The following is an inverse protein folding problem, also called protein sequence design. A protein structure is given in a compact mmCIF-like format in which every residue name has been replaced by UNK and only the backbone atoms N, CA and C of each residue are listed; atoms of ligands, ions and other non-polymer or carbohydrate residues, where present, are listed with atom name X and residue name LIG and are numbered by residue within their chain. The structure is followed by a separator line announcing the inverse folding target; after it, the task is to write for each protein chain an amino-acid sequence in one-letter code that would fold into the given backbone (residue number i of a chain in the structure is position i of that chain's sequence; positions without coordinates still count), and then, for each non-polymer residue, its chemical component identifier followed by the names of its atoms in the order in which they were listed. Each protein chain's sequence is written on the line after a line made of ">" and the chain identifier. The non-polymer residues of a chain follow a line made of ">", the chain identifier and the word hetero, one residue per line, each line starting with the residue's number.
data_IF_030065048680
#
_entry.id   IF_030065048680
#
_cell.length_a   1.000
_cell.length_b   1.000
_cell.length_c   1.000
_cell.angle_alpha   90.00
_cell.angle_beta   90.00
_cell.angle_gamma   90.00
#
_symmetry.space_group_name_H-M   'P 1'
#
loop_
_entity.id
_entity.type
_entity.pdbx_description
1 polymer ?
#
# COMPACT_ATOMS: atom_id res chain seq x y z
N UNK A 1 -18.33 -52.24 -0.87
CA UNK A 1 -17.60 -51.43 -0.03
C UNK A 1 -17.54 -50.06 -0.04
N UNK A 2 -17.97 -49.11 1.03
CA UNK A 2 -17.88 -47.79 0.89
C UNK A 2 -16.81 -47.24 1.26
N UNK A 3 -16.19 -46.91 -0.12
CA UNK A 3 -15.12 -45.26 0.51
C UNK A 3 -15.64 -44.17 -0.48
N UNK A 4 -16.13 -43.41 0.59
CA UNK A 4 -15.80 -41.91 0.12
C UNK A 4 -15.18 -41.21 0.33
N UNK A 5 -14.67 -40.16 -0.37
CA UNK A 5 -13.95 -38.94 0.07
C UNK A 5 -12.43 -38.73 0.11
N UNK A 6 -11.50 -38.20 -0.65
CA UNK A 6 -11.20 -36.88 -0.90
C UNK A 6 -10.88 -35.89 -1.66
N UNK A 7 -11.42 -35.40 -2.63
CA UNK A 7 -10.89 -34.53 -3.36
C UNK A 7 -10.43 -33.20 -2.46
N UNK A 8 -9.24 -33.13 -2.24
CA UNK A 8 -8.64 -32.04 -1.38
C UNK A 8 -8.91 -30.61 -2.56
N UNK A 9 -9.65 -30.19 -2.36
CA UNK A 9 -9.74 -29.15 -3.34
C UNK A 9 -8.94 -28.35 -2.13
N UNK A 10 -7.68 -28.03 -2.91
CA UNK A 10 -6.84 -26.92 -2.32
C UNK A 10 -7.52 -25.73 -2.21
N UNK A 11 -8.49 -24.82 -1.54
CA UNK A 11 -8.78 -23.94 -1.51
C UNK A 11 -7.88 -23.07 -1.41
N UNK A 12 -7.11 -22.41 -2.14
CA UNK A 12 -6.51 -21.16 -2.46
C UNK A 12 -7.14 -20.32 -1.10
N UNK A 13 -6.41 -20.02 -0.12
CA UNK A 13 -6.95 -19.60 0.72
C UNK A 13 -6.95 -17.94 -0.21
N UNK A 14 -8.10 -17.36 -0.18
CA UNK A 14 -8.01 -16.12 -1.14
C UNK A 14 -7.38 -15.15 0.33
N UNK A 15 -5.78 -14.80 -0.14
CA UNK A 15 -5.84 -13.07 -0.03
C UNK A 15 -7.12 -12.14 0.41
N UNK A 16 -7.94 -12.88 1.06
CA UNK A 16 -8.92 -11.79 1.70
C UNK A 16 -8.07 -11.08 2.51
N UNK A 17 -7.51 -9.96 2.26
CA UNK A 17 -7.47 -8.70 3.17
C UNK A 17 -8.96 -8.44 3.72
N UNK A 18 -8.77 -7.75 4.71
CA UNK A 18 -10.07 -7.65 5.36
C UNK A 18 -11.34 -7.08 5.06
N UNK A 19 -12.77 -7.66 4.33
CA UNK A 19 -13.33 -7.30 3.94
C UNK A 19 -13.52 -5.85 4.60
N UNK A 20 -13.30 -4.78 4.23
CA UNK A 20 -13.45 -3.78 4.43
C UNK A 20 -15.05 -3.37 3.91
N UNK A 21 -16.34 -3.88 4.71
CA UNK A 21 -17.19 -3.41 4.88
C UNK A 21 -17.54 -1.93 5.00
N UNK A 22 -16.99 -1.51 3.19
CA UNK A 22 -17.88 -0.25 3.26
C UNK A 22 -18.39 1.02 3.92
N UNK A 23 -18.47 1.17 5.35
CA UNK A 23 -18.45 1.72 6.35
C UNK A 23 -18.11 3.56 5.91
N UNK A 24 -16.72 3.64 5.74
CA UNK A 24 -15.96 4.38 5.48
C UNK A 24 -15.45 5.00 3.80
N UNK A 25 -16.27 5.56 3.43
CA UNK A 25 -16.02 6.10 1.77
C UNK A 25 -16.45 7.63 1.59
N UNK A 26 -16.37 8.76 2.33
CA UNK A 26 -16.21 9.90 2.77
C UNK A 26 -15.32 10.09 3.92
N UNK A 27 -13.68 10.73 3.18
CA UNK A 27 -12.76 10.64 3.95
C UNK A 27 -12.60 12.18 4.75
N UNK A 28 -13.76 13.25 4.43
CA UNK A 28 -14.07 14.33 5.06
C UNK A 28 -15.13 14.22 6.11
N UNK A 29 -15.45 13.25 6.59
CA UNK A 29 -15.97 12.47 8.20
C UNK A 29 -14.93 11.96 8.67
N UNK A 30 -14.54 12.88 9.82
CA UNK A 30 -13.69 13.41 10.85
C UNK A 30 -12.97 11.33 11.26
N UNK A 31 -14.48 11.10 11.42
CA UNK A 31 -14.68 8.91 11.89
C UNK A 31 -14.26 8.54 11.38
N UNK A 32 -14.74 8.30 9.87
CA UNK A 32 -13.97 7.89 8.97
C UNK A 32 -12.53 8.28 8.59
N UNK A 33 -11.85 8.96 8.46
CA UNK A 33 -10.78 9.72 8.28
C UNK A 33 -9.82 8.66 9.43
N UNK A 34 -10.08 8.82 11.17
CA UNK A 34 -9.35 8.09 12.22
C UNK A 34 -9.97 6.86 12.02
N UNK A 35 -10.90 6.04 11.66
CA UNK A 35 -10.71 4.81 11.19
C UNK A 35 -9.73 4.41 10.16
N UNK A 36 -9.25 4.95 8.69
CA UNK A 36 -8.45 4.73 7.83
C UNK A 36 -6.84 5.29 8.10
N UNK A 37 -6.80 6.11 8.82
CA UNK A 37 -5.51 7.24 9.29
C UNK A 37 -4.29 6.03 9.58
N UNK A 38 -4.69 4.37 10.59
CA UNK A 38 -3.66 3.70 10.79
C UNK A 38 -3.51 2.64 9.74
N UNK A 39 -4.42 2.64 8.94
CA UNK A 39 -4.25 1.71 7.54
C UNK A 39 -3.98 2.21 6.63
N UNK A 40 -3.54 3.45 6.13
CA UNK A 40 -3.09 4.17 5.27
C UNK A 40 -1.72 4.44 5.99
N UNK A 41 -1.48 4.79 7.27
CA UNK A 41 -0.01 4.59 7.56
C UNK A 41 1.00 3.07 7.08
N UNK A 42 0.24 2.44 8.07
CA UNK A 42 0.88 1.16 7.43
C UNK A 42 1.19 0.49 6.16
N UNK A 43 0.11 1.20 5.13
CA UNK A 43 -0.12 0.89 4.15
C UNK A 43 1.10 1.74 3.24
N UNK A 44 1.31 2.74 3.55
CA UNK A 44 2.33 3.95 2.96
C UNK A 44 4.19 3.67 3.32
N UNK A 45 4.06 2.57 4.71
CA UNK A 45 5.23 2.42 5.39
C UNK A 45 5.86 1.14 4.63
N UNK A 46 4.60 0.11 4.26
CA UNK A 46 4.78 -1.67 3.38
C UNK A 46 5.11 -0.60 2.14
N UNK A 47 4.81 -0.21 1.58
CA UNK A 47 4.80 0.66 0.32
C UNK A 47 6.68 1.14 -0.03
N UNK A 48 6.91 1.67 0.92
CA UNK A 48 8.49 2.52 0.84
C UNK A 48 9.32 1.18 1.40
N UNK A 49 8.81 0.25 2.11
CA UNK A 49 9.36 -1.07 2.28
C UNK A 49 10.03 -1.55 1.36
N UNK A 50 8.75 -2.14 0.19
CA UNK A 50 8.91 -2.89 -0.95
C UNK A 50 9.79 -1.98 -2.01
N UNK A 51 9.30 -0.81 -2.04
CA UNK A 51 10.25 -0.16 -3.02
C UNK A 51 11.74 -0.20 -2.90
N UNK A 52 11.84 -0.16 -1.32
CA UNK A 52 13.37 -0.49 -0.70
C UNK A 52 14.17 -1.31 -1.59
N UNK A 53 13.56 -2.87 -1.38
CA UNK A 53 13.44 -3.67 -1.03
C UNK A 53 13.91 -4.80 -2.48
N UNK A 54 12.62 -4.12 -3.44
CA UNK A 54 12.93 -3.96 -5.20
C UNK A 54 14.15 -3.71 -5.59
N UNK A 55 15.04 -4.61 -6.28
CA UNK A 55 16.40 -3.96 -6.88
C UNK A 55 15.64 -3.12 -7.93
N UNK A 56 16.59 -2.01 -8.77
CA UNK A 56 16.65 -1.78 -9.93
C UNK A 56 17.25 -2.29 -10.92
N UNK A 57 16.35 -1.69 -11.81
CA UNK A 57 16.95 -3.03 -13.50
C UNK A 57 18.33 -2.76 -13.58
N UNK A 58 19.29 -3.62 -14.22
CA UNK A 58 20.34 -3.48 -14.82
C UNK A 58 21.07 -1.72 -15.84
N UNK A 59 19.96 -1.43 -16.39
CA UNK A 59 20.41 -0.03 -16.92
C UNK A 59 20.37 0.77 -15.79
N UNK A 60 21.43 2.01 -16.47
CA UNK A 60 21.96 3.08 -15.46
C UNK A 60 20.57 3.94 -15.05
N UNK A 61 20.06 4.39 -16.40
CA UNK A 61 18.72 5.07 -16.60
C UNK A 61 17.57 3.65 -15.42
N UNK A 62 17.62 2.76 -15.34
CA UNK A 62 16.52 1.88 -14.18
C UNK A 62 16.77 2.37 -13.11
N UNK A 63 18.65 2.29 -12.90
CA UNK A 63 18.89 2.55 -11.18
C UNK A 63 18.27 3.74 -11.57
N UNK A 64 18.76 5.11 -12.06
CA UNK A 64 18.16 6.43 -11.74
C UNK A 64 17.09 6.65 -11.58
N UNK A 65 15.93 6.17 -12.42
CA UNK A 65 14.31 6.48 -12.29
C UNK A 65 14.25 5.62 -10.63
N UNK A 66 14.57 4.58 -10.33
CA UNK A 66 13.95 3.95 -9.22
C UNK A 66 14.90 5.21 -8.29
N UNK A 67 15.99 5.58 -8.16
CA UNK A 67 16.30 6.21 -7.10
C UNK A 67 15.41 7.89 -7.21
N UNK A 68 15.50 8.23 -8.00
CA UNK A 68 14.12 9.49 -7.96
C UNK A 68 12.92 9.40 -7.30
N UNK A 69 12.35 7.70 -7.72
CA UNK A 69 10.91 7.56 -7.18
C UNK A 69 11.00 7.04 -5.80
N UNK A 70 11.90 6.31 -5.85
CA UNK A 70 11.99 6.25 -3.87
C UNK A 70 12.14 7.68 -3.26
N UNK A 71 13.04 8.31 -3.40
CA UNK A 71 13.29 9.41 -2.99
C UNK A 71 11.98 10.48 -2.57
N UNK A 72 10.82 10.67 -3.68
CA UNK A 72 10.25 11.16 -4.10
C UNK A 72 9.05 10.65 -3.14
N UNK A 73 8.93 9.52 -3.20
CA UNK A 73 7.76 8.38 -2.21
C UNK A 73 8.50 9.04 -0.40
N UNK A 74 9.26 9.04 -0.13
CA UNK A 74 10.07 9.32 1.03
C UNK A 74 9.79 10.46 1.32
N UNK A 75 10.15 11.78 0.33
CA UNK A 75 9.35 12.74 0.88
C UNK A 75 7.94 13.29 0.87
N UNK A 76 7.46 12.27 0.47
CA UNK A 76 5.91 12.55 0.82
C UNK A 76 5.36 12.07 2.01
N UNK A 77 5.82 10.99 2.12
CA UNK A 77 5.72 10.55 3.65
C UNK A 77 6.34 11.39 4.77
N UNK A 78 7.70 12.04 4.99
CA UNK A 78 8.17 12.94 5.45
C UNK A 78 7.20 13.90 5.90
N UNK A 79 7.28 14.97 4.80
CA UNK A 79 6.07 15.82 4.19
C UNK A 79 4.63 15.59 4.93
N UNK A 80 4.35 14.21 4.72
CA UNK A 80 3.43 14.46 6.05
C UNK A 80 3.18 13.89 7.33
N UNK A 81 4.58 13.61 7.81
CA UNK A 81 4.57 13.59 9.14
C UNK A 81 5.01 14.85 9.72
N UNK A 82 5.42 15.95 9.17
CA UNK A 82 6.00 17.38 9.80
C UNK A 82 4.89 18.21 9.61
N UNK A 83 4.34 18.15 8.28
CA UNK A 83 2.45 19.52 8.46
C UNK A 83 1.62 18.76 9.31
N UNK A 84 1.59 17.16 10.01
CA UNK A 84 0.44 16.50 10.17
C UNK A 84 -0.69 16.45 9.61
N UNK A 85 -0.42 16.26 8.21
CA UNK A 85 -1.10 15.48 7.14
C UNK A 85 -1.53 14.73 7.66
N UNK A 86 -2.74 13.82 6.95
CA UNK A 86 -3.71 12.78 7.11
C UNK A 86 -2.74 11.75 6.15
N UNK A 87 -2.67 10.79 6.80
CA UNK A 87 -1.73 9.38 5.94
C UNK A 87 -2.26 9.00 5.00
N UNK A 88 -3.51 8.94 4.52
CA UNK A 88 -4.28 8.57 3.46
C UNK A 88 -3.87 9.47 2.38
N UNK A 89 -3.80 10.94 2.65
CA UNK A 89 -3.59 12.28 2.00
C UNK A 89 -2.00 12.03 1.51
N UNK A 90 -0.76 11.25 2.29
CA UNK A 90 0.43 10.60 1.85
C UNK A 90 0.88 9.48 1.40
N UNK A 91 -0.62 8.49 1.73
CA UNK A 91 -0.34 7.35 0.99
C UNK A 91 -0.99 7.55 -0.74
N UNK A 92 -2.11 8.04 -0.78
CA UNK A 92 -2.45 8.98 -2.08
C UNK A 92 -1.20 9.38 -2.91
N UNK A 93 -0.90 10.45 -2.24
CA UNK A 93 0.72 10.95 -3.10
C UNK A 93 1.78 9.85 -3.24
N UNK A 94 2.12 8.92 -2.59
CA UNK A 94 3.03 8.10 -3.09
C UNK A 94 2.87 6.89 -4.08
N UNK A 95 1.29 6.69 -3.73
CA UNK A 95 0.48 5.57 -5.10
C UNK A 95 0.77 6.65 -6.36
N UNK A 96 0.44 7.68 -6.14
CA UNK A 96 0.32 8.58 -7.45
C UNK A 96 1.40 8.59 -8.13
N UNK A 97 2.58 8.69 -7.16
CA UNK A 97 4.07 8.77 -8.09
C UNK A 97 4.28 7.53 -8.26
N UNK A 98 4.24 6.28 -7.65
CA UNK A 98 4.09 5.03 -8.46
C UNK A 98 3.64 4.71 -9.72
N UNK A 99 2.26 5.21 -9.83
CA UNK A 99 1.38 4.68 -10.80
C UNK A 99 2.19 5.63 -12.10
N UNK A 100 1.71 6.72 -11.63
CA UNK A 100 2.02 7.58 -12.78
C UNK A 100 3.15 7.58 -13.22
N UNK A 101 4.31 6.84 -13.77
CA UNK A 101 5.54 6.95 -13.90
C UNK A 101 6.05 6.76 -15.43
#
# INVERSE_FOLDING_TARGET
>A
MRTIAAITAVAIAALAGPAHADSCRDLSDPKCKAELEPKCRKASEEMLAYMRATPPGDAESHRRRHAELLAKAEKALAYGRERGNDWCEAYRRIQDIVVNQ
#
